data_IF_660531428093
#
_entry.id   IF_660531428093
#
_cell.length_a   1.000
_cell.length_b   1.000
_cell.length_c   1.000
_cell.angle_alpha   90.00
_cell.angle_beta   90.00
_cell.angle_gamma   90.00
#
_symmetry.space_group_name_H-M   'P 1'
#
loop_
_entity.id
_entity.type
_entity.pdbx_description
1 polymer ?
#
# COMPACT_ATOMS: atom_id res chain seq x y z
N UNK A 1 15.31 -6.67 -8.98
CA UNK A 1 15.66 -5.92 -8.27
C UNK A 1 14.43 -4.96 -8.21
N UNK A 2 14.44 -4.50 -6.80
CA UNK A 2 13.21 -3.32 -6.90
C UNK A 2 14.25 -2.41 -6.40
N UNK A 3 13.80 -1.14 -7.52
CA UNK A 3 14.66 -0.02 -7.94
C UNK A 3 14.80 0.70 -6.74
N UNK A 4 16.07 0.70 -6.09
CA UNK A 4 16.61 1.43 -5.26
C UNK A 4 16.90 3.09 -5.49
N UNK A 5 16.10 4.02 -5.11
CA UNK A 5 16.23 5.34 -5.63
C UNK A 5 16.04 6.20 -4.39
N UNK A 6 17.05 6.34 -4.00
CA UNK A 6 17.44 7.27 -2.46
C UNK A 6 16.43 8.30 -2.88
N UNK A 7 15.48 8.72 -3.38
CA UNK A 7 14.49 9.97 -3.67
C UNK A 7 13.15 9.92 -2.93
N UNK A 8 12.73 10.17 -2.02
CA UNK A 8 11.70 10.34 -1.43
C UNK A 8 11.05 11.88 -2.28
N UNK A 9 9.95 11.20 -2.55
CA UNK A 9 8.80 11.91 -3.85
C UNK A 9 7.49 12.48 -2.45
N UNK A 10 7.77 13.72 -2.87
CA UNK A 10 6.78 14.52 -2.05
C UNK A 10 5.43 14.73 -3.00
N UNK A 11 4.36 14.67 -2.94
CA UNK A 11 3.05 14.93 -3.32
C UNK A 11 2.04 15.05 -2.75
N UNK A 12 1.43 16.60 -3.15
CA UNK A 12 0.50 17.22 -2.59
C UNK A 12 -1.15 16.29 -2.42
N UNK A 13 -1.28 16.15 -1.30
CA UNK A 13 -2.24 15.25 -0.92
C UNK A 13 -3.67 16.42 -0.29
N UNK A 14 -4.86 16.64 -1.53
CA UNK A 14 -6.14 17.09 -1.13
C UNK A 14 -6.76 16.08 -0.14
N UNK A 15 -7.43 16.40 0.67
CA UNK A 15 -8.66 16.16 1.62
C UNK A 15 -9.90 16.67 1.43
N UNK A 16 -10.75 16.21 0.79
CA UNK A 16 -12.61 16.89 1.21
C UNK A 16 -12.98 16.36 2.06
N UNK A 17 -13.01 17.21 3.34
CA UNK A 17 -13.93 16.19 4.48
C UNK A 17 -15.13 17.44 4.27
N UNK A 18 -16.52 16.08 3.74
CA UNK A 18 -17.86 16.33 3.41
C UNK A 18 -18.59 16.85 4.61
N UNK A 19 -19.82 17.35 4.43
CA UNK A 19 -20.63 18.07 5.79
C UNK A 19 -21.06 17.21 6.88
N UNK A 20 -21.42 15.32 5.80
CA UNK A 20 -21.80 14.34 6.76
C UNK A 20 -20.32 14.11 7.80
N UNK A 21 -19.68 13.90 7.45
CA UNK A 21 -17.85 13.60 7.79
C UNK A 21 -17.65 14.53 9.00
N UNK A 22 -17.78 16.52 8.81
CA UNK A 22 -17.68 17.38 9.59
C UNK A 22 -18.40 17.06 10.92
N UNK A 23 -19.96 17.20 10.59
CA UNK A 23 -20.97 17.06 11.35
C UNK A 23 -20.83 15.85 12.13
N UNK A 24 -20.37 14.83 11.71
CA UNK A 24 -20.59 12.99 12.70
C UNK A 24 -19.59 13.34 13.06
N UNK A 25 -18.29 12.87 12.46
CA UNK A 25 -16.95 12.50 12.62
C UNK A 25 -16.34 13.84 13.70
N UNK A 26 -15.95 14.99 12.44
CA UNK A 26 -15.20 15.57 13.49
C UNK A 26 -16.63 16.59 14.80
N UNK A 27 -17.63 16.34 14.84
CA UNK A 27 -18.55 16.81 15.43
C UNK A 27 -18.42 18.38 15.17
N UNK A 28 -18.89 18.90 14.34
CA UNK A 28 -18.61 20.50 13.73
C UNK A 28 -17.26 21.38 14.46
N UNK A 29 -16.45 20.51 14.83
CA UNK A 29 -15.37 21.33 15.02
C UNK A 29 -14.08 21.15 14.46
N UNK A 30 -13.74 22.56 13.83
CA UNK A 30 -12.46 22.63 12.92
C UNK A 30 -11.44 22.08 13.40
N UNK A 31 -10.70 22.35 14.82
CA UNK A 31 -9.75 21.61 15.66
C UNK A 31 -9.96 20.00 15.22
N UNK A 32 -10.67 19.51 15.78
CA UNK A 32 -10.52 17.73 14.82
C UNK A 32 -10.73 17.72 13.44
N UNK A 33 -11.00 18.14 13.01
CA UNK A 33 -10.96 18.06 11.24
C UNK A 33 -9.32 18.59 11.27
N UNK A 34 -9.24 19.28 11.75
CA UNK A 34 -7.53 19.56 11.44
C UNK A 34 -6.67 18.42 12.35
N UNK A 35 -6.55 18.31 13.22
CA UNK A 35 -6.27 17.11 14.00
C UNK A 35 -6.20 15.54 13.34
N UNK A 36 -7.43 15.45 12.64
CA UNK A 36 -7.73 14.31 11.71
C UNK A 36 -6.62 14.45 10.74
N UNK A 37 -6.96 15.53 9.91
CA UNK A 37 -6.22 15.63 8.56
C UNK A 37 -4.61 15.46 8.84
N UNK A 38 -4.20 15.87 9.90
CA UNK A 38 -2.51 15.80 10.29
C UNK A 38 -2.60 14.56 10.47
N UNK A 39 -3.31 13.99 11.43
CA UNK A 39 -3.08 12.29 11.53
C UNK A 39 -3.33 11.22 10.48
N UNK A 40 -3.78 11.88 9.42
CA UNK A 40 -4.00 10.39 8.26
C UNK A 40 -2.59 11.01 7.68
N UNK A 41 -2.57 12.40 7.46
CA UNK A 41 -1.05 12.72 6.66
C UNK A 41 0.18 12.03 7.70
N UNK A 42 0.45 12.15 8.99
CA UNK A 42 1.48 11.64 9.65
C UNK A 42 1.57 9.81 9.35
N UNK A 43 0.46 9.90 9.71
CA UNK A 43 0.49 8.31 9.60
C UNK A 43 0.39 7.54 7.88
N UNK A 44 0.15 7.97 6.78
CA UNK A 44 0.53 7.71 5.68
C UNK A 44 1.81 8.17 5.37
N UNK A 45 2.55 9.12 5.70
CA UNK A 45 3.87 9.48 5.68
C UNK A 45 4.87 9.05 6.51
N UNK A 46 4.25 7.99 7.72
CA UNK A 46 5.45 6.56 8.29
C UNK A 46 5.47 5.44 7.12
N UNK A 47 4.01 4.54 6.77
CA UNK A 47 4.11 3.81 6.19
C UNK A 47 4.56 4.06 4.90
N UNK A 48 4.33 5.18 4.40
CA UNK A 48 4.46 5.40 2.53
C UNK A 48 6.30 5.68 2.77
N UNK A 49 6.71 6.53 3.24
CA UNK A 49 7.93 6.83 3.77
C UNK A 49 9.11 5.88 3.87
N UNK A 50 8.74 5.22 4.68
CA UNK A 50 9.86 3.77 5.44
C UNK A 50 9.70 2.56 4.42
N UNK A 51 8.68 2.66 3.42
CA UNK A 51 8.28 1.08 2.54
C UNK A 51 8.24 1.58 0.86
N UNK A 52 7.76 2.84 0.65
CA UNK A 52 8.20 3.00 -0.63
C UNK A 52 8.74 3.82 -0.89
N UNK A 53 9.26 4.96 -0.18
CA UNK A 53 9.79 6.23 -0.75
C UNK A 53 8.92 7.63 -1.27
N UNK A 54 7.81 7.67 -0.53
CA UNK A 54 6.67 8.49 -0.75
C UNK A 54 6.64 9.44 0.56
N UNK A 55 6.50 10.73 0.56
CA UNK A 55 5.22 11.60 1.56
C UNK A 55 4.38 12.03 0.96
N UNK A 56 3.46 12.89 1.59
CA UNK A 56 2.75 14.04 1.74
C UNK A 56 2.61 15.06 2.18
N UNK A 57 2.32 16.19 1.16
CA UNK A 57 2.01 17.55 1.91
C UNK A 57 0.66 17.91 1.87
N UNK A 58 0.23 18.28 3.19
CA UNK A 58 -1.55 18.95 3.24
C UNK A 58 -1.71 20.20 1.83
N UNK A 59 -2.67 19.71 1.19
CA UNK A 59 -3.02 20.82 0.25
C UNK A 59 -3.60 22.03 1.58
N UNK A 60 -3.32 22.66 2.14
CA UNK A 60 -3.81 23.70 3.00
C UNK A 60 -5.18 24.72 2.59
N UNK A 61 -6.33 23.82 2.12
CA UNK A 61 -7.21 25.35 1.49
C UNK A 61 -8.47 24.82 1.77
N UNK A 62 -9.19 25.80 2.55
CA UNK A 62 -10.59 25.41 3.51
C UNK A 62 -11.68 25.48 2.48
N UNK A 63 -11.29 25.12 1.44
CA UNK A 63 -12.46 25.08 0.29
C UNK A 63 -12.85 23.64 0.35
N UNK A 64 -11.75 22.78 0.78
CA UNK A 64 -12.15 21.38 1.20
C UNK A 64 -12.50 20.85 2.33
N UNK A 65 -13.08 21.88 3.04
CA UNK A 65 -13.54 21.80 4.31
C UNK A 65 -15.13 22.04 4.11
N UNK A 66 -15.71 21.10 4.22
CA UNK A 66 -17.45 21.34 3.85
C UNK A 66 -18.14 21.59 5.16
N UNK A 67 -18.44 22.74 6.02
CA UNK A 67 -18.88 22.86 7.17
C UNK A 67 -20.72 23.68 7.14
N UNK A 68 -20.80 23.38 5.83
CA UNK A 68 -22.59 23.64 6.30
C UNK A 68 -23.35 22.61 5.01
N UNK A 69 -24.62 22.45 5.73
CA UNK A 69 -25.21 21.35 4.79
C UNK A 69 -25.45 21.79 3.68
N UNK A 70 -25.66 22.97 3.05
CA UNK A 70 -26.26 23.58 2.03
C UNK A 70 -25.40 23.97 0.49
N UNK A 71 -23.70 23.64 1.26
CA UNK A 71 -22.45 23.00 0.47
C UNK A 71 -22.13 21.82 0.59
N UNK A 72 -22.92 20.51 0.98
CA UNK A 72 -22.77 19.44 1.03
C UNK A 72 -22.31 19.12 -0.39
N UNK A 73 -21.26 18.44 -0.77
CA UNK A 73 -21.38 17.90 -1.88
C UNK A 73 -21.78 16.30 -2.02
N UNK A 74 -22.31 15.40 -0.86
CA UNK A 74 -22.36 14.37 -1.04
C UNK A 74 -23.48 14.08 -0.32
N UNK A 75 -24.92 13.45 -0.50
CA UNK A 75 -25.93 13.21 0.66
C UNK A 75 -25.90 11.52 0.49
N UNK A 76 -25.27 10.96 2.13
CA UNK A 76 -25.32 9.65 2.11
C UNK A 76 -24.97 8.97 0.69
N UNK A 77 -24.09 9.30 -0.24
CA UNK A 77 -23.54 8.10 -1.78
C UNK A 77 -23.42 6.81 -1.31
N UNK A 78 -23.29 6.39 -2.41
CA UNK A 78 -22.41 5.65 -2.52
C UNK A 78 -21.07 5.71 -2.38
N UNK A 79 -19.55 4.72 -2.31
CA UNK A 79 -18.13 4.84 -2.84
C UNK A 79 -18.20 4.89 -4.08
N UNK A 80 -19.05 4.12 -4.96
CA UNK A 80 -19.26 4.69 -6.19
C UNK A 80 -18.97 5.54 -7.24
N UNK A 81 -20.06 6.49 -6.65
CA UNK A 81 -20.55 7.32 -6.94
C UNK A 81 -19.63 8.20 -6.42
N UNK A 82 -19.06 8.85 -5.53
CA UNK A 82 -18.14 9.82 -5.15
C UNK A 82 -16.68 9.29 -5.72
N UNK A 83 -16.74 8.06 -5.81
CA UNK A 83 -15.10 7.43 -6.39
C UNK A 83 -14.96 7.97 -8.03
N UNK A 84 -16.14 8.42 -8.89
CA UNK A 84 -16.16 8.70 -10.05
C UNK A 84 -16.51 10.24 -10.47
N UNK A 85 -16.45 10.95 -9.01
CA UNK A 85 -16.86 12.05 -9.42
C UNK A 85 -15.20 13.22 -8.76
N UNK A 86 -15.34 12.22 -7.40
CA UNK A 86 -14.01 12.94 -6.74
C UNK A 86 -13.05 14.01 -7.27
N UNK A 87 -12.47 13.39 -8.20
CA UNK A 87 -11.34 13.63 -9.67
C UNK A 87 -12.31 15.47 -9.58
N UNK A 88 -13.23 15.46 -10.26
CA UNK A 88 -13.95 16.82 -10.76
C UNK A 88 -14.35 17.48 -9.86
N UNK A 89 -14.91 16.75 -8.97
CA UNK A 89 -15.23 17.85 -7.11
C UNK A 89 -14.08 18.41 -7.40
N UNK A 90 -12.84 17.53 -6.96
CA UNK A 90 -11.33 18.33 -6.33
C UNK A 90 -11.26 19.41 -7.22
N UNK A 91 -11.09 19.23 -8.54
CA UNK A 91 -10.82 20.13 -9.87
C UNK A 91 -11.76 21.25 -9.62
N UNK A 92 -12.75 21.25 -9.29
CA UNK A 92 -13.80 22.18 -9.27
C UNK A 92 -13.60 23.34 -8.32
N UNK A 93 -13.39 22.94 -6.69
CA UNK A 93 -13.13 23.38 -5.64
C UNK A 93 -12.06 24.32 -5.28
N UNK A 94 -10.27 23.12 -6.20
CA UNK A 94 -9.45 24.21 -6.01
C UNK A 94 -7.84 24.34 -7.06
N UNK A 95 -8.67 23.80 -8.66
CA UNK A 95 -8.46 23.59 -9.52
C UNK A 95 -7.12 21.95 -9.73
N UNK A 96 -7.07 21.14 -11.08
CA UNK A 96 -6.28 20.43 -11.18
C UNK A 96 -4.78 20.42 -10.61
N UNK A 97 -4.17 21.71 -10.63
CA UNK A 97 -2.69 21.76 -10.72
C UNK A 97 -2.42 22.19 -9.44
N UNK A 98 -3.30 22.18 -8.24
CA UNK A 98 -3.23 22.24 -7.43
C UNK A 98 -3.17 21.41 -6.13
N UNK A 99 -3.34 20.17 -6.84
CA UNK A 99 -2.95 18.39 -5.78
C UNK A 99 -2.56 17.55 -6.81
N UNK A 100 -2.01 16.17 -6.35
CA UNK A 100 -1.11 15.16 -6.81
C UNK A 100 -2.03 13.85 -6.30
N UNK A 101 -2.19 14.26 -5.23
CA UNK A 101 -3.67 12.95 -5.28
C UNK A 101 -4.59 13.58 -4.01
N UNK A 102 -5.91 12.96 -4.33
CA UNK A 102 -7.12 13.32 -3.15
C UNK A 102 -8.05 12.57 -2.60
N UNK A 103 -8.52 12.30 -1.51
CA UNK A 103 -8.80 12.09 -0.52
C UNK A 103 -10.35 12.20 -0.06
N UNK A 104 -11.33 11.66 -0.45
CA UNK A 104 -12.64 12.37 0.15
C UNK A 104 -13.11 11.58 1.61
N UNK A 105 -13.11 11.92 2.09
CA UNK A 105 -14.63 11.44 3.62
C UNK A 105 -15.52 11.93 3.51
N UNK A 106 -16.25 10.63 3.72
CA UNK A 106 -18.08 11.20 4.31
C UNK A 106 -18.36 10.28 4.48
N UNK A 107 -19.98 10.31 5.06
CA UNK A 107 -20.79 9.20 5.76
C UNK A 107 -21.09 8.32 4.58
N UNK A 108 -20.68 7.42 3.89
CA UNK A 108 -21.07 6.49 3.26
C UNK A 108 -22.29 5.37 3.46
N UNK A 109 -22.95 5.27 2.23
CA UNK A 109 -24.02 4.03 2.94
C UNK A 109 -23.83 2.68 2.38
N UNK A 110 -23.01 2.21 1.86
CA UNK A 110 -22.44 0.95 1.19
C UNK A 110 -21.11 0.15 1.94
N UNK A 111 -20.09 0.80 1.67
CA UNK A 111 -18.57 -0.04 1.94
C UNK A 111 -18.29 1.43 2.36
N UNK A 112 -17.29 1.06 3.25
CA UNK A 112 -15.94 1.37 3.80
C UNK A 112 -15.37 2.51 3.13
N UNK A 113 -14.79 1.99 1.78
CA UNK A 113 -13.66 2.52 0.93
C UNK A 113 -13.32 2.24 -0.68
N UNK A 114 -13.21 2.68 -1.53
CA UNK A 114 -12.95 2.64 -2.81
C UNK A 114 -12.14 3.26 -3.30
N UNK A 115 -10.89 3.15 -4.38
CA UNK A 115 -10.28 3.47 -5.23
C UNK A 115 -10.16 3.61 -6.24
N UNK A 116 -9.73 4.25 -7.65
CA UNK A 116 -8.98 4.17 -8.83
C UNK A 116 -7.59 3.24 -8.31
N UNK A 117 -7.34 2.34 -8.91
CA UNK A 117 -6.02 1.96 -9.02
C UNK A 117 -5.00 2.42 -10.18
N UNK A 118 -3.82 3.14 -9.42
CA UNK A 118 -2.34 3.40 -9.76
C UNK A 118 -3.09 5.12 -10.15
N UNK A 119 -3.58 5.95 -10.15
CA UNK A 119 -4.36 7.28 -10.52
C UNK A 119 -3.62 7.89 -9.87
N UNK A 120 -2.45 7.93 -9.07
CA UNK A 120 -1.95 8.85 -8.21
C UNK A 120 -0.82 10.04 -9.26
N UNK A 121 -1.15 10.97 -9.06
CA UNK A 121 -1.12 12.26 -10.19
C UNK A 121 -1.63 11.97 -11.86
N UNK A 122 -2.60 10.76 -11.89
CA UNK A 122 -3.38 10.11 -13.09
C UNK A 122 -4.45 11.75 -13.38
N UNK A 123 -5.10 11.31 -14.49
CA UNK A 123 -6.48 11.71 -15.19
C UNK A 123 -7.71 11.65 -13.64
N UNK A 124 -7.62 10.71 -12.63
CA UNK A 124 -8.66 10.20 -11.69
C UNK A 124 -8.16 10.04 -10.34
N UNK A 125 -6.68 11.41 -10.17
CA UNK A 125 -6.30 11.37 -9.22
C UNK A 125 -6.57 11.65 -7.54
N UNK A 126 -7.69 12.10 -7.81
CA UNK A 126 -9.34 12.72 -6.79
C UNK A 126 -9.92 11.58 -6.62
N UNK A 127 -9.60 10.18 -6.67
CA UNK A 127 -10.77 9.09 -7.11
C UNK A 127 -10.35 8.03 -5.63
N UNK A 128 -10.02 8.88 -4.53
CA UNK A 128 -9.48 7.78 -3.61
C UNK A 128 -10.96 8.21 -1.89
N UNK A 129 -11.58 7.31 -1.62
CA UNK A 129 -12.40 7.57 -0.67
C UNK A 129 -12.50 6.16 0.54
N UNK A 130 -12.49 7.02 1.43
CA UNK A 130 -12.32 6.33 2.89
C UNK A 130 -13.06 6.89 3.88
N UNK A 131 -13.32 5.90 4.82
CA UNK A 131 -14.02 6.26 6.08
C UNK A 131 -12.62 6.71 7.25
N UNK A 132 -13.19 6.81 8.18
CA UNK A 132 -12.27 7.37 9.44
C UNK A 132 -10.94 6.54 9.59
N UNK A 133 -11.57 5.02 9.52
CA UNK A 133 -10.60 3.91 10.08
C UNK A 133 -9.15 4.09 9.31
N UNK A 134 -7.85 4.23 9.85
CA UNK A 134 -6.62 4.50 9.30
C UNK A 134 -6.58 2.97 7.97
N UNK A 135 -6.60 1.96 8.39
CA UNK A 135 -6.45 0.83 8.01
C UNK A 135 -7.33 1.16 6.66
N UNK A 136 -8.13 1.43 6.48
CA UNK A 136 -8.47 1.41 5.30
C UNK A 136 -8.20 2.94 4.37
N UNK A 137 -8.01 3.58 4.88
CA UNK A 137 -7.29 4.79 4.26
C UNK A 137 -6.15 4.42 3.70
N UNK A 138 -5.33 4.03 4.80
CA UNK A 138 -4.04 2.94 4.17
C UNK A 138 -4.05 2.41 2.78
N UNK A 139 -5.39 1.41 2.56
CA UNK A 139 -5.59 0.38 2.22
C UNK A 139 -6.11 0.95 0.76
N UNK A 140 -6.87 2.17 1.10
CA UNK A 140 -7.66 2.45 -0.77
C UNK A 140 -6.24 3.27 -1.15
N UNK A 141 -5.47 4.15 -0.19
CA UNK A 141 -4.34 5.08 -0.94
C UNK A 141 -3.59 3.57 -1.28
N UNK A 142 -3.30 2.79 -0.92
CA UNK A 142 -2.51 1.91 -1.52
C UNK A 142 -3.20 1.53 -3.12
N UNK A 143 -4.44 1.67 -3.13
CA UNK A 143 -4.41 0.81 -4.63
C UNK A 143 -4.73 2.69 -4.89
N UNK A 144 -4.67 3.56 -4.88
CA UNK A 144 -4.81 4.91 -5.42
C UNK A 144 -3.04 4.90 -6.25
N UNK A 145 -1.69 4.57 -4.95
CA UNK A 145 -0.77 4.42 -5.79
C UNK A 145 -0.36 3.09 -6.46
N UNK A 146 -1.18 1.92 -6.82
CA UNK A 146 -1.02 1.32 -8.10
C UNK A 146 -1.30 -0.30 -7.85
N UNK A 147 -1.23 -0.40 -5.84
CA UNK A 147 -1.60 -1.85 -5.84
C UNK A 147 -2.86 -2.36 -5.67
N UNK A 148 -2.66 -3.40 -6.32
CA UNK A 148 -4.50 -4.34 -6.25
C UNK A 148 -3.88 -4.97 -4.84
N UNK A 149 -5.25 -5.82 -4.45
CA UNK A 149 -5.23 -7.04 -3.38
C UNK A 149 -4.24 -8.26 -3.74
N UNK A 150 -4.14 -8.73 -2.97
CA UNK A 150 -2.86 -9.34 -2.14
C UNK A 150 -3.50 -10.65 -2.01
N UNK A 151 -4.74 -10.63 -1.60
CA UNK A 151 -5.33 -12.08 -0.95
C UNK A 151 -6.15 -12.91 -2.02
N UNK A 152 -6.42 -14.20 -1.57
CA UNK A 152 -6.80 -15.44 -2.36
C UNK A 152 -8.05 -15.77 -2.30
N UNK A 153 -8.53 -15.07 -0.82
CA UNK A 153 -10.41 -15.47 -0.33
C UNK A 153 -11.47 -15.04 -1.78
N UNK A 154 -12.39 -16.18 -1.83
CA UNK A 154 -13.67 -15.59 -2.31
C UNK A 154 -13.52 -15.65 -4.20
N UNK A 155 -12.45 -16.57 -4.52
CA UNK A 155 -12.17 -16.23 -6.15
C UNK A 155 -11.38 -14.99 -7.15
N UNK A 156 -11.56 -14.19 -6.55
CA UNK A 156 -11.19 -12.67 -7.25
C UNK A 156 -10.16 -13.48 -8.06
N UNK A 157 -10.29 -12.80 -9.01
CA UNK A 157 -9.52 -12.87 -10.37
C UNK A 157 -8.34 -11.62 -10.21
N UNK A 158 -7.77 -11.06 -9.39
CA UNK A 158 -7.16 -9.94 -9.38
C UNK A 158 -5.37 -10.68 -9.64
N UNK A 159 -4.72 -9.44 -10.42
CA UNK A 159 -3.35 -10.06 -11.08
C UNK A 159 -2.57 -9.97 -10.11
N UNK A 160 -2.73 -9.73 -8.60
CA UNK A 160 -1.48 -9.97 -7.68
C UNK A 160 -1.91 -10.82 -6.32
N UNK A 161 -2.59 -12.10 -6.45
CA UNK A 161 -3.20 -13.03 -5.36
C UNK A 161 -1.04 -13.81 -5.32
N UNK A 162 -1.05 -12.83 -4.02
CA UNK A 162 0.24 -13.48 -3.32
C UNK A 162 0.32 -14.25 -1.94
N UNK A 163 -0.80 -13.83 -1.09
CA UNK A 163 -0.85 -13.89 -0.08
C UNK A 163 -2.44 -14.46 -0.10
N UNK A 164 -2.49 -15.77 1.10
CA UNK A 164 -3.33 -16.78 1.19
C UNK A 164 -4.36 -16.70 2.38
N UNK A 165 -5.58 -16.38 2.04
CA UNK A 165 -6.58 -16.78 2.27
C UNK A 165 -6.85 -14.96 3.02
N UNK A 166 -7.16 -14.22 3.68
CA UNK A 166 -7.52 -13.29 3.38
C UNK A 166 -6.02 -12.25 3.38
N UNK A 167 -5.34 -12.62 3.70
CA UNK A 167 -3.42 -12.02 3.43
C UNK A 167 -3.63 -11.63 5.01
N UNK A 168 -2.05 -10.66 5.41
CA UNK A 168 -1.87 -10.03 6.46
C UNK A 168 -1.33 -8.98 6.27
N UNK A 169 -1.02 -8.50 4.95
CA UNK A 169 -0.95 -7.07 4.48
C UNK A 169 -1.88 -6.11 4.28
N UNK A 170 -1.43 -4.70 4.11
CA UNK A 170 -1.93 -3.30 3.95
C UNK A 170 -3.16 -3.73 2.96
N UNK A 171 -2.59 -4.53 1.71
CA UNK A 171 -3.70 -4.59 0.32
C UNK A 171 -4.45 -6.21 0.62
N UNK A 172 -4.55 -6.79 1.94
CA UNK A 172 -5.45 -7.75 1.80
C UNK A 172 -6.87 -7.34 3.02
N UNK A 173 -7.21 -8.51 2.63
CA UNK A 173 -8.63 -8.13 4.14
C UNK A 173 -8.69 -8.55 5.59
N UNK A 174 -7.68 -9.01 5.95
CA UNK A 174 -7.26 -8.53 7.27
C UNK A 174 -8.03 -7.70 8.22
N UNK A 175 -8.86 -8.12 8.93
CA UNK A 175 -9.10 -6.88 9.89
C UNK A 175 -7.94 -6.71 11.15
N UNK A 176 -6.78 -7.26 10.84
CA UNK A 176 -5.82 -6.62 11.65
C UNK A 176 -5.25 -5.35 12.21
N UNK A 177 -5.34 -4.59 13.20
CA UNK A 177 -4.77 -3.47 13.72
C UNK A 177 -3.04 -3.07 13.56
N UNK A 178 -2.19 -4.76 13.14
CA UNK A 178 -1.21 -4.69 12.79
C UNK A 178 -0.72 -5.12 11.51
N UNK A 179 -1.45 -4.74 10.62
CA UNK A 179 -1.63 -5.35 9.44
C UNK A 179 -1.54 -3.66 8.76
N UNK A 180 -0.41 -3.01 9.18
CA UNK A 180 0.67 -1.57 8.59
C UNK A 180 2.10 -1.52 8.22
N UNK A 181 1.67 -2.60 6.99
CA UNK A 181 2.96 -3.09 6.41
C UNK A 181 2.37 -3.53 4.34
N UNK A 182 2.90 -2.70 4.04
CA UNK A 182 2.61 -3.26 2.39
C UNK A 182 3.78 -5.14 2.21
N UNK A 183 3.25 -5.63 1.26
CA UNK A 183 3.90 -6.78 1.07
C UNK A 183 5.10 -6.48 0.00
N UNK A 184 6.37 -7.07 -0.22
CA UNK A 184 6.92 -6.57 -1.35
C UNK A 184 6.63 -6.75 -2.38
N UNK A 185 5.50 -7.59 -2.75
CA UNK A 185 4.78 -7.47 -4.51
C UNK A 185 4.04 -6.42 -4.83
N UNK A 186 3.50 -5.93 -3.08
CA UNK A 186 2.58 -4.62 -3.73
C UNK A 186 3.25 -3.40 -3.10
N UNK A 187 5.02 -3.14 -2.50
CA UNK A 187 6.05 -2.29 -2.65
C UNK A 187 6.19 -2.44 -4.23
N UNK A 188 6.62 -3.37 -4.72
CA UNK A 188 7.40 -3.56 -5.96
C UNK A 188 6.24 -2.72 -7.32
N UNK A 189 5.24 -2.92 -6.94
CA UNK A 189 3.80 -2.90 -8.03
C UNK A 189 4.09 -0.93 -7.68
N UNK A 190 3.84 -0.53 -6.63
CA UNK A 190 3.63 1.04 -6.15
C UNK A 190 4.92 1.44 -6.78
N UNK A 191 6.42 0.86 -6.19
CA UNK A 191 7.43 1.68 -7.01
C UNK A 191 7.32 1.96 -8.16
N UNK A 192 7.25 0.63 -9.21
CA UNK A 192 6.96 0.70 -10.57
C UNK A 192 6.17 2.11 -10.93
N UNK A 193 4.72 2.19 -9.78
CA UNK A 193 3.81 3.35 -10.67
C UNK A 193 4.50 4.53 -10.09
N UNK A 194 4.97 4.84 -9.35
CA UNK A 194 5.68 6.16 -8.34
C UNK A 194 6.75 6.45 -9.03
N UNK A 195 7.71 5.33 -9.87
CA UNK A 195 8.95 5.96 -10.25
C UNK A 195 8.79 5.68 -12.00
N UNK A 196 7.52 5.66 -12.30
CA UNK A 196 7.41 5.55 -13.87
C UNK A 196 8.00 6.98 -14.92
N UNK A 197 8.45 8.39 -13.88
CA UNK A 197 9.05 9.33 -14.12
C UNK A 197 10.50 9.27 -14.24
N UNK A 198 11.23 8.63 -13.71
CA UNK A 198 12.53 8.03 -14.02
C UNK A 198 13.02 7.56 -15.14
N UNK A 199 14.05 7.89 -15.56
CA UNK A 199 14.92 7.48 -16.92
C UNK A 199 14.70 6.09 -17.46
N UNK A 200 14.10 4.96 -16.39
CA UNK A 200 14.07 3.74 -16.63
C UNK A 200 13.05 3.15 -17.54
N UNK A 201 12.02 3.57 -17.64
CA UNK A 201 11.31 3.05 -18.67
C UNK A 201 11.33 3.10 -20.21
N UNK A 202 11.60 1.93 -20.47
CA UNK A 202 11.79 2.04 -22.45
C UNK A 202 10.67 3.46 -22.96
N UNK A 203 10.86 3.66 -24.28
CA UNK A 203 10.44 4.75 -24.89
C UNK A 203 9.18 4.24 -25.02
N UNK A 204 8.62 3.00 -25.07
CA UNK A 204 7.51 1.91 -25.15
C UNK A 204 6.56 2.17 -23.80
N UNK A 205 6.82 1.92 -22.84
CA UNK A 205 5.95 2.53 -21.58
C UNK A 205 6.14 4.11 -21.78
N UNK A 206 6.56 4.97 -21.50
CA UNK A 206 6.17 6.03 -21.94
C UNK A 206 5.11 6.84 -22.47
N UNK A 207 5.50 6.42 -23.69
CA UNK A 207 4.38 6.29 -25.02
C UNK A 207 2.96 6.31 -24.56
N UNK A 208 2.61 4.49 -23.80
CA UNK A 208 1.43 4.45 -23.13
C UNK A 208 0.74 5.20 -21.87
N UNK A 209 2.09 6.20 -21.60
CA UNK A 209 1.79 7.16 -20.36
C UNK A 209 1.44 8.62 -20.67
N UNK A 210 2.19 8.82 -22.16
CA UNK A 210 1.95 10.46 -23.14
C UNK A 210 0.19 10.31 -22.57
N UNK A 211 -0.08 11.68 -21.54
CA UNK A 211 -1.34 12.08 -21.28
C UNK A 211 -1.40 12.21 -19.85
N UNK A 212 -0.12 11.54 -18.71
CA UNK A 212 -0.50 11.88 -17.32
C UNK A 212 0.48 13.50 -17.57
N UNK A 213 -0.34 14.39 -16.82
CA UNK A 213 0.61 15.32 -16.63
C UNK A 213 1.80 15.43 -16.03
N UNK A 214 3.15 15.71 -16.67
CA UNK A 214 4.32 16.06 -16.36
C UNK A 214 4.54 16.71 -15.43
N UNK A 215 3.81 17.96 -15.40
CA UNK A 215 4.19 18.98 -14.79
C UNK A 215 4.12 19.47 -13.01
N UNK A 216 3.41 18.40 -12.46
CA UNK A 216 3.25 18.33 -10.99
C UNK A 216 3.84 17.39 -10.31
N UNK A 217 4.64 16.56 -10.83
CA UNK A 217 5.31 16.33 -9.68
C UNK A 217 6.69 17.11 -9.18
N UNK A 218 6.46 17.05 -8.19
CA UNK A 218 7.87 17.33 -7.09
C UNK A 218 8.58 16.28 -7.09
N UNK A 219 9.82 16.05 -8.03
CA UNK A 219 10.56 14.95 -7.40
C UNK A 219 10.95 15.72 -6.06
N UNK A 220 11.72 14.82 -4.67
CA UNK A 220 11.77 15.11 -3.77
C UNK A 220 13.20 15.42 -3.95
N UNK A 221 13.74 15.65 -2.56
CA UNK A 221 15.00 15.75 -2.16
C UNK A 221 15.81 14.01 -2.32
N UNK A 222 17.05 14.21 -2.46
CA UNK A 222 17.63 12.80 -3.22
C UNK A 222 18.02 12.81 -1.27
N UNK A 223 17.98 11.67 -0.65
CA UNK A 223 18.09 11.51 0.44
C UNK A 223 19.64 11.05 0.69
N UNK A 224 20.43 11.48 1.38
CA UNK A 224 22.06 11.08 1.95
C UNK A 224 21.80 9.60 2.32
N UNK A 225 20.81 9.18 2.53
CA UNK A 225 20.36 7.93 3.37
C UNK A 225 21.28 6.88 2.21
N UNK A 226 22.18 5.72 2.62
CA UNK A 226 22.24 4.92 1.79
C UNK A 226 21.47 3.51 1.92
N UNK A 227 20.50 2.99 1.10
CA UNK A 227 20.11 1.82 1.34
C UNK A 227 20.70 0.12 1.68
N UNK A 228 20.31 -0.68 2.24
CA UNK A 228 21.26 -1.88 2.87
C UNK A 228 21.32 -2.67 1.83
N UNK A 229 21.67 -3.21 2.57
CA UNK A 229 22.49 -4.44 1.14
C UNK A 229 22.53 -5.95 1.61
N UNK A 230 21.70 -6.59 0.32
CA UNK A 230 21.79 -7.92 1.02
C UNK A 230 23.28 -8.82 0.81
N UNK A 231 23.64 -9.60 1.70
CA UNK A 231 25.10 -10.48 0.96
C UNK A 231 24.30 -11.45 0.46
N UNK A 232 24.25 -11.55 -1.38
CA UNK A 232 23.72 -12.29 -2.26
C UNK A 232 24.47 -13.40 -2.21
N UNK A 233 25.96 -13.66 -1.88
CA UNK A 233 26.83 -14.98 -1.74
C UNK A 233 26.46 -16.03 -0.30
N UNK A 234 25.74 -15.90 0.24
CA UNK A 234 25.09 -16.83 1.14
C UNK A 234 23.68 -17.21 0.73
N UNK A 235 22.97 -16.73 -0.05
CA UNK A 235 21.73 -17.62 -0.52
C UNK A 235 21.99 -17.66 -1.62
N UNK A 236 21.40 -19.58 -2.21
CA UNK A 236 21.34 -20.46 -2.73
C UNK A 236 20.35 -19.55 -4.06
N UNK A 237 20.16 -19.95 -5.13
CA UNK A 237 18.99 -19.09 -5.97
C UNK A 237 18.62 -19.84 -5.90
N UNK A 238 17.88 -21.53 -5.77
CA UNK A 238 16.99 -22.15 -5.70
C UNK A 238 17.46 -23.38 -4.74
N UNK A 239 16.17 -23.55 -3.76
CA UNK A 239 16.23 -24.67 -2.78
C UNK A 239 15.27 -25.94 -2.80
N UNK A 240 15.75 -27.40 -3.04
CA UNK A 240 14.65 -28.17 -3.03
C UNK A 240 14.41 -28.92 -1.83
N UNK A 241 13.27 -28.29 -1.11
CA UNK A 241 12.78 -29.32 -0.90
C UNK A 241 11.93 -30.46 -0.36
N UNK A 242 11.47 -31.63 0.68
CA UNK A 242 10.81 -32.18 0.80
C UNK A 242 8.70 -31.76 1.57
N UNK A 243 7.74 -32.21 0.61
CA UNK A 243 6.98 -32.06 1.72
C UNK A 243 6.85 -32.13 2.68
N UNK A 244 5.94 -31.05 3.42
CA UNK A 244 5.73 -31.05 4.49
C UNK A 244 6.57 -30.78 5.91
N UNK A 245 7.84 -29.81 4.80
CA UNK A 245 8.82 -29.27 5.79
C UNK A 245 9.05 -28.11 6.13
N UNK A 246 9.31 -27.51 7.19
CA UNK A 246 9.57 -26.12 7.57
C UNK A 246 10.79 -25.46 7.19
N UNK A 247 10.66 -24.32 6.80
CA UNK A 247 11.74 -23.69 6.21
C UNK A 247 12.00 -22.36 6.70
N UNK A 248 13.19 -21.90 6.43
CA UNK A 248 13.48 -20.89 6.88
C UNK A 248 14.63 -19.69 5.78
N UNK A 249 14.39 -18.57 5.64
CA UNK A 249 15.28 -17.82 5.04
C UNK A 249 16.05 -17.02 6.44
N UNK A 250 17.12 -17.08 6.77
CA UNK A 250 18.67 -16.39 7.28
C UNK A 250 19.02 -15.00 5.97
N UNK A 251 18.63 -14.25 6.32
CA UNK A 251 18.97 -13.09 5.25
C UNK A 251 19.94 -12.23 6.12
N UNK A 252 21.38 -12.09 5.50
CA UNK A 252 22.27 -11.73 5.73
C UNK A 252 22.35 -9.97 4.99
N UNK A 253 22.56 -9.15 5.67
CA UNK A 253 22.08 -7.86 4.87
C UNK A 253 23.13 -6.85 6.26
N UNK A 254 23.76 -5.61 5.50
CA UNK A 254 24.75 -4.71 6.22
C UNK A 254 23.92 -3.74 5.87
N UNK A 255 23.89 -2.80 6.59
CA UNK A 255 23.91 -0.95 6.26
C UNK A 255 24.73 -0.21 6.22
N UNK A 256 25.23 0.62 5.36
CA UNK A 256 26.05 1.61 5.11
C UNK A 256 26.42 2.97 5.83
N UNK A 257 25.28 3.10 6.33
CA UNK A 257 25.32 4.15 7.32
C UNK A 257 24.86 3.51 8.90
N UNK A 258 24.97 2.09 9.22
CA UNK A 258 25.09 1.63 10.22
C UNK A 258 23.44 1.35 10.81
N UNK A 259 22.97 1.54 9.62
CA UNK A 259 21.30 2.33 10.69
C UNK A 259 20.58 0.82 10.77
N UNK A 260 19.59 0.21 11.76
CA UNK A 260 19.04 -1.12 12.73
C UNK A 260 17.98 -1.41 10.69
N UNK A 261 18.01 -2.74 11.11
CA UNK A 261 17.66 -3.52 9.96
C UNK A 261 16.22 -4.32 9.87
N UNK A 262 15.38 -3.77 9.56
CA UNK A 262 14.19 -4.83 9.33
C UNK A 262 13.73 -5.60 7.98
N UNK A 263 13.39 -7.16 8.13
CA UNK A 263 13.58 -8.05 7.41
C UNK A 263 12.26 -8.57 7.02
N UNK A 264 12.10 -8.86 5.26
CA UNK A 264 11.08 -9.23 5.19
C UNK A 264 11.58 -10.40 3.95
N UNK A 265 10.69 -11.64 3.92
CA UNK A 265 10.48 -12.69 3.30
C UNK A 265 8.65 -12.73 2.36
N UNK A 266 8.93 -12.17 1.09
CA UNK A 266 7.50 -12.61 0.50
C UNK A 266 6.99 -13.33 -0.69
N UNK A 267 6.34 -14.27 -0.51
CA UNK A 267 5.87 -15.17 -1.99
C UNK A 267 6.03 -14.14 -3.03
N UNK A 268 6.57 -14.43 -4.29
CA UNK A 268 6.15 -13.40 -5.15
C UNK A 268 5.48 -13.71 -7.04
N UNK A 269 5.13 -15.19 -6.19
CA UNK A 269 4.13 -15.54 -7.69
C UNK A 269 3.22 -15.13 -7.97
N UNK A 270 3.32 -14.36 -9.18
CA UNK A 270 1.84 -13.81 -9.40
C UNK A 270 1.11 -14.63 -10.06
N UNK A 271 -0.50 -14.71 -10.13
CA UNK A 271 -1.42 -15.48 -11.56
C UNK A 271 -1.34 -16.54 -11.21
N UNK A 272 -0.99 -17.19 -10.32
CA UNK A 272 -0.89 -18.61 -10.26
C UNK A 272 -2.20 -19.19 -9.39
N UNK A 273 -3.24 -19.61 -9.95
CA UNK A 273 -4.06 -20.39 -9.60
C UNK A 273 -3.79 -21.62 -9.12
N UNK A 274 -4.13 -22.63 -7.92
CA UNK A 274 -4.05 -23.67 -7.26
C UNK A 274 -2.46 -24.36 -6.70
N UNK A 275 -1.40 -23.28 -6.58
CA UNK A 275 -0.41 -23.51 -5.89
C UNK A 275 -0.20 -22.73 -3.93
N UNK A 276 0.15 -23.51 -3.53
CA UNK A 276 0.30 -23.33 -2.60
C UNK A 276 0.49 -21.99 -2.13
N UNK A 277 0.19 -20.81 -1.10
CA UNK A 277 0.08 -19.48 -0.56
C UNK A 277 0.62 -19.75 0.65
N UNK A 278 2.14 -19.31 0.89
CA UNK A 278 2.62 -18.69 2.16
C UNK A 278 2.50 -17.09 3.16
N UNK A 279 2.44 -16.95 3.88
CA UNK A 279 1.62 -15.83 4.70
C UNK A 279 2.91 -14.69 4.60
N UNK A 280 2.56 -13.69 4.37
CA UNK A 280 3.40 -12.48 4.40
C UNK A 280 3.86 -11.75 6.14
N UNK A 281 5.25 -11.71 6.00
CA UNK A 281 5.10 -11.55 7.73
C UNK A 281 5.62 -9.87 7.46
N UNK A 282 5.28 -9.41 8.43
CA UNK A 282 5.35 -7.79 8.32
C UNK A 282 7.36 -7.45 8.47
N UNK A 283 7.80 -6.70 8.51
CA UNK A 283 8.81 -6.02 9.12
C UNK A 283 9.59 -6.39 10.25
N UNK A 284 10.32 -7.15 10.53
CA UNK A 284 11.15 -7.57 11.88
C UNK A 284 12.17 -7.34 11.93
N UNK A 285 12.84 -7.00 12.86
CA UNK A 285 14.24 -7.25 13.15
C UNK A 285 15.10 -8.86 13.43
N UNK A 286 14.31 -10.01 13.08
CA UNK A 286 14.87 -11.11 13.27
C UNK A 286 15.29 -11.19 11.41
N UNK A 287 17.03 -11.44 10.99
CA UNK A 287 17.30 -11.85 10.29
C UNK A 287 16.77 -13.30 9.80
N UNK A 288 16.01 -13.80 10.83
CA UNK A 288 15.46 -15.12 10.53
C UNK A 288 13.77 -15.48 10.00
N UNK A 289 13.52 -15.57 9.07
CA UNK A 289 12.31 -15.53 8.81
C UNK A 289 11.85 -17.09 8.26
N UNK A 290 10.75 -17.38 9.43
CA UNK A 290 10.65 -19.25 9.12
C UNK A 290 9.33 -19.40 8.40
N UNK A 291 8.58 -19.86 8.00
CA UNK A 291 7.70 -20.39 7.06
C UNK A 291 7.49 -21.77 7.55
N UNK A 292 5.86 -21.20 8.12
CA UNK A 292 5.08 -22.62 9.16
C UNK A 292 3.63 -22.14 8.95
N UNK A 293 2.83 -23.05 8.34
CA UNK A 293 1.52 -22.33 8.64
C UNK A 293 0.36 -22.34 9.81
N UNK A 294 0.37 -21.33 10.41
CA UNK A 294 -0.01 -21.39 11.58
C UNK A 294 -1.47 -22.27 11.57
N UNK A 295 -2.19 -22.36 12.38
CA UNK A 295 -3.42 -23.63 12.33
C UNK A 295 -4.50 -22.85 13.27
N UNK A 296 -5.54 -22.15 12.64
CA UNK A 296 -6.58 -21.61 13.53
C UNK A 296 -7.63 -22.62 13.87
N UNK A 297 -7.60 -23.37 15.46
CA UNK A 297 -8.27 -23.90 16.03
C UNK A 297 -9.71 -23.93 16.30
N UNK A 298 -10.41 -24.19 15.85
CA UNK A 298 -12.04 -24.18 16.07
C UNK A 298 -12.58 -22.69 16.23
N UNK A 299 -12.11 -21.61 15.39
CA UNK A 299 -12.20 -20.55 16.14
C UNK A 299 -11.86 -19.71 16.86
N UNK A 300 -11.40 -20.08 17.72
CA UNK A 300 -10.66 -19.70 18.63
C UNK A 300 -9.14 -18.70 18.62
N UNK A 301 -8.62 -17.71 19.22
CA UNK A 301 -7.62 -17.00 18.42
C UNK A 301 -6.04 -18.00 18.88
N UNK A 302 -6.43 -19.14 18.93
CA UNK A 302 -5.33 -19.98 20.00
C UNK A 302 -4.68 -20.48 18.48
N UNK A 303 -3.61 -19.98 18.19
CA UNK A 303 -3.02 -20.35 16.40
C UNK A 303 -1.58 -21.36 17.33
N UNK A 304 -1.38 -22.66 16.32
CA UNK A 304 -0.54 -23.55 16.48
C UNK A 304 0.31 -23.43 15.21
N UNK A 305 1.39 -23.29 15.23
CA UNK A 305 2.30 -23.42 13.84
C UNK A 305 2.18 -25.11 13.19
N UNK A 306 2.13 -25.39 12.35
CA UNK A 306 1.93 -26.37 11.96
C UNK A 306 3.34 -26.50 10.37
N UNK A 307 3.68 -27.49 10.08
CA UNK A 307 4.79 -27.52 8.94
C UNK A 307 3.47 -27.10 7.79
N UNK A 308 4.09 -26.76 7.14
CA UNK A 308 3.51 -25.94 5.75
C UNK A 308 3.17 -27.39 4.93
N UNK A 309 1.74 -27.53 5.06
CA UNK A 309 1.16 -28.57 4.12
C UNK A 309 1.02 -28.64 2.43
N UNK A 310 1.57 -28.72 1.34
CA UNK A 310 1.21 -28.61 0.10
C UNK A 310 -0.51 -28.79 0.16
N UNK A 311 -1.38 -28.33 -0.29
CA UNK A 311 -2.80 -28.57 -0.37
C UNK A 311 -2.91 -29.85 -1.79
N UNK A 312 -1.72 -30.02 -2.54
CA UNK A 312 -1.60 -30.95 -3.00
C UNK A 312 -0.79 -31.84 -3.23
N UNK A 313 -0.39 -32.66 -2.58
CA UNK A 313 0.77 -33.83 -2.13
C UNK A 313 1.56 -34.08 -3.49
N UNK A 314 0.83 -34.36 -4.48
CA UNK A 314 0.75 -35.04 -5.62
C UNK A 314 1.66 -34.05 -6.76
N UNK A 315 1.78 -32.53 -6.11
CA UNK A 315 2.27 -31.37 -7.36
C UNK A 315 4.07 -31.41 -6.70
N UNK A 316 4.70 -31.54 -7.30
CA UNK A 316 6.13 -30.39 -7.44
C UNK A 316 5.87 -29.29 -7.88
N UNK A 317 5.89 -28.20 -7.02
CA UNK A 317 5.96 -26.88 -7.37
C UNK A 317 7.30 -25.48 -7.51
N UNK A 318 7.04 -25.21 -8.33
CA UNK A 318 8.52 -24.22 -7.68
C UNK A 318 7.67 -22.85 -7.33
N UNK A 319 7.69 -21.82 -6.26
CA UNK A 319 7.80 -20.64 -5.41
C UNK A 319 8.73 -19.83 -5.32
N UNK A 320 8.49 -18.46 -6.10
CA UNK A 320 9.48 -17.65 -5.72
C UNK A 320 9.22 -16.52 -4.65
N UNK A 321 10.29 -16.50 -4.00
CA UNK A 321 10.60 -15.34 -2.64
C UNK A 321 11.12 -14.53 -3.13
N UNK A 322 10.64 -13.73 -2.76
CA UNK A 322 11.36 -12.06 -2.44
C UNK A 322 11.47 -12.00 -1.02
N UNK A 323 13.28 -11.74 -0.94
CA UNK A 323 13.86 -11.13 -0.01
C UNK A 323 13.73 -9.92 0.11
N UNK A 324 13.54 -8.98 1.37
CA UNK A 324 13.52 -7.79 1.69
C UNK A 324 13.89 -6.86 3.18
N UNK A 325 14.97 -5.92 2.98
CA UNK A 325 15.76 -5.46 3.92
C UNK A 325 15.30 -3.76 4.06
N UNK A 326 15.26 -3.32 4.81
CA UNK A 326 14.64 -1.77 4.96
C UNK A 326 15.66 -1.20 6.12
N UNK A 327 15.70 -0.10 6.28
CA UNK A 327 16.62 1.01 7.24
C UNK A 327 15.29 1.40 8.10
N UNK A 328 14.03 1.32 7.64
CA UNK A 328 12.85 2.38 7.78
C UNK A 328 13.38 3.71 7.76
N UNK A 329 14.57 4.35 6.91
CA UNK A 329 14.35 5.19 6.16
C UNK A 329 14.38 5.26 4.49
N UNK A 330 14.52 6.43 3.92
CA UNK A 330 14.31 6.69 2.78
C UNK A 330 15.48 6.48 1.98
N UNK A 331 15.80 5.37 1.44
CA UNK A 331 17.05 5.01 0.62
C UNK A 331 17.08 3.51 -0.02
#
# INVERSE_FOLDING_TARGET
VLYNTNVMRTYRLAMLIDYSFYKGHCRSDMNKVKAFMTEVQAGLNEVCGREIGCQFELVNDLRLIITTKEKEVYDRPSVRTVVERATGDFNSLIGEENYDAGIVFSVYKDNRGLAHLGEITGKLKGGCIANHEFYIILHEFGHLLGSAHTFTIGGQTASSFTEPDRGNSIMSYINDPYGTYFSLPSIYTIRNRTNLHDAYYSDKARTQLVGLPQANIHYGEVSDNRAPVIHRAKLKKSYTLPPDTYFQFDIEASDPDGDPLLYMAHQADFKIFGKARFPSNRPTESNRIEFYQPYRKNRSDDWEAVPFKFTKPTETGEFTFWLGVCDGKVG
#
